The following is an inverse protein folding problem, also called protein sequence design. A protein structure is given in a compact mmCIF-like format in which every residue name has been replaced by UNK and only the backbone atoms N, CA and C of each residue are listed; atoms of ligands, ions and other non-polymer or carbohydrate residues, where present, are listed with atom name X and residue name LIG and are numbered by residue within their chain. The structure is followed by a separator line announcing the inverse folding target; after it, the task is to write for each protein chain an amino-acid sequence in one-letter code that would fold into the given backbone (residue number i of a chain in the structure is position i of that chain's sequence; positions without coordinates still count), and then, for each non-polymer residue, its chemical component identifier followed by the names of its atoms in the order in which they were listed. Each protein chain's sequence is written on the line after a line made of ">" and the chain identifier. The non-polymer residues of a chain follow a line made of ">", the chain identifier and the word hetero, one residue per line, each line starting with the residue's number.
data_IF_173230591975
#
_entry.id   IF_173230591975
#
_cell.length_a   1.000
_cell.length_b   1.000
_cell.length_c   1.000
_cell.angle_alpha   90.00
_cell.angle_beta   90.00
_cell.angle_gamma   90.00
#
_symmetry.space_group_name_H-M   'P 1'
#
loop_
_entity.id
_entity.type
_entity.pdbx_description
1 polymer ?
#
# COMPACT_ATOMS: atom_id res chain seq x y z
N UNK A 1 -62.70 6.30 -6.72
CA UNK A 1 -62.73 6.51 -5.46
C UNK A 1 -61.92 8.40 -5.59
N UNK A 2 -62.67 9.30 -5.78
CA UNK A 2 -62.75 10.83 -5.69
C UNK A 2 -61.85 11.45 -4.64
N UNK A 3 -60.52 12.14 -4.98
CA UNK A 3 -60.08 12.92 -4.06
C UNK A 3 -61.35 13.88 -3.27
N UNK A 4 -61.31 14.26 -2.23
CA UNK A 4 -62.19 15.27 -1.52
C UNK A 4 -61.59 16.45 -1.44
N UNK A 5 -62.54 17.87 -0.77
CA UNK A 5 -62.09 19.35 -0.95
C UNK A 5 -61.12 19.29 0.12
N UNK A 6 -60.92 18.42 1.35
CA UNK A 6 -59.79 18.59 2.35
C UNK A 6 -58.56 18.29 1.68
N UNK A 7 -58.68 16.85 1.07
CA UNK A 7 -57.12 16.92 0.14
C UNK A 7 -56.69 18.28 -0.85
N UNK A 8 -57.12 18.84 -1.33
CA UNK A 8 -56.83 19.92 -1.99
C UNK A 8 -56.33 21.21 -1.18
N UNK A 9 -56.78 21.26 0.16
CA UNK A 9 -56.53 22.07 0.90
C UNK A 9 -55.17 22.07 1.43
N UNK A 10 -54.17 20.62 1.63
CA UNK A 10 -52.97 20.44 2.00
C UNK A 10 -52.22 20.42 1.16
N UNK A 11 -52.53 20.06 -0.19
CA UNK A 11 -51.56 20.41 -1.20
C UNK A 11 -51.11 21.91 -1.53
N UNK A 12 -52.34 22.66 -0.96
CA UNK A 12 -51.91 24.26 -1.31
C UNK A 12 -51.14 24.87 -0.28
N UNK A 13 -51.54 24.38 0.80
CA UNK A 13 -50.28 24.94 1.50
C UNK A 13 -49.01 24.59 1.47
N UNK A 14 -48.64 23.46 1.24
CA UNK A 14 -47.40 23.25 1.15
C UNK A 14 -46.29 23.63 -0.26
N UNK A 15 -47.04 23.88 -1.75
CA UNK A 15 -46.90 24.60 -2.47
C UNK A 15 -46.41 25.98 -2.30
N UNK A 16 -47.12 26.63 -1.12
CA UNK A 16 -46.83 28.05 -0.78
C UNK A 16 -45.76 28.45 0.00
N UNK A 17 -45.32 26.88 0.79
CA UNK A 17 -44.06 27.46 1.45
C UNK A 17 -42.79 27.02 0.83
N UNK A 18 -42.61 26.39 -0.42
CA UNK A 18 -41.70 25.95 -1.34
C UNK A 18 -41.86 27.14 -2.13
N UNK A 19 -42.49 27.72 -2.51
CA UNK A 19 -42.56 29.37 -3.30
C UNK A 19 -41.81 30.75 -2.49
N UNK A 20 -42.27 30.38 -1.40
CA UNK A 20 -41.94 31.42 -0.44
C UNK A 20 -40.28 31.39 0.06
N UNK A 21 -39.45 29.85 -0.13
CA UNK A 21 -38.50 29.65 0.25
C UNK A 21 -37.19 29.57 -1.00
N UNK A 22 -37.88 29.63 -2.58
CA UNK A 22 -37.63 29.38 -3.72
C UNK A 22 -37.06 31.46 -3.54
N UNK A 23 -38.06 32.24 -3.38
CA UNK A 23 -38.05 33.79 -3.82
C UNK A 23 -36.73 34.38 -2.81
N UNK A 24 -36.80 33.17 -1.09
CA UNK A 24 -35.49 34.14 0.00
C UNK A 24 -34.84 33.44 -0.55
N UNK A 25 -34.22 32.46 -1.22
CA UNK A 25 -32.83 32.26 -2.02
C UNK A 25 -32.43 32.93 -3.12
N UNK A 26 -33.65 33.24 -4.25
CA UNK A 26 -32.91 34.30 -5.07
C UNK A 26 -32.91 35.70 -4.38
N UNK A 27 -33.29 36.14 -3.31
CA UNK A 27 -33.03 37.62 -2.88
C UNK A 27 -31.62 37.87 -2.67
N UNK A 28 -31.50 36.15 -1.64
CA UNK A 28 -29.86 35.90 -1.07
C UNK A 28 -29.07 35.96 -2.34
N UNK A 29 -29.29 35.52 -3.37
CA UNK A 29 -28.11 34.88 -4.68
C UNK A 29 -27.71 36.15 -4.75
N UNK A 30 -29.03 37.46 -4.89
CA UNK A 30 -28.93 39.13 -5.56
C UNK A 30 -27.67 39.34 -4.50
N UNK A 31 -28.20 39.80 -3.08
CA UNK A 31 -27.47 40.17 -2.54
C UNK A 31 -26.13 39.14 -1.58
N UNK A 32 -25.72 38.30 -2.34
CA UNK A 32 -24.34 37.74 -2.71
C UNK A 32 -24.08 38.45 -3.89
N UNK A 33 -24.43 38.48 -5.16
CA UNK A 33 -23.62 39.09 -6.18
C UNK A 33 -23.44 40.61 -5.95
N UNK A 34 -24.59 41.28 -5.39
CA UNK A 34 -24.23 42.85 -4.91
C UNK A 34 -22.69 42.96 -3.79
N UNK A 35 -22.57 41.89 -2.84
CA UNK A 35 -21.86 42.14 -1.93
C UNK A 35 -20.07 41.75 -2.93
N UNK A 36 -20.36 41.21 -4.10
CA UNK A 36 -19.41 40.94 -4.44
C UNK A 36 -18.85 41.52 -5.26
N UNK A 37 -19.78 42.68 -5.94
CA UNK A 37 -19.18 44.01 -6.76
C UNK A 37 -18.09 45.03 -5.58
N UNK A 38 -18.36 44.78 -4.37
CA UNK A 38 -17.51 45.66 -3.74
C UNK A 38 -16.89 44.85 -3.09
N UNK A 39 -15.72 43.91 -3.41
CA UNK A 39 -14.91 42.56 -3.29
C UNK A 39 -14.00 42.84 -3.96
N UNK A 40 -13.72 43.47 -5.15
CA UNK A 40 -13.29 43.80 -6.57
C UNK A 40 -11.68 44.37 -6.18
N UNK A 41 -11.63 45.11 -5.36
CA UNK A 41 -10.41 45.44 -5.01
C UNK A 41 -9.41 44.90 -4.03
N UNK A 42 -9.79 43.88 -2.79
CA UNK A 42 -9.48 42.74 -2.06
C UNK A 42 -9.61 41.63 -3.12
N UNK A 43 -10.09 41.20 -4.49
CA UNK A 43 -10.01 40.30 -5.49
C UNK A 43 -8.75 40.73 -6.18
N UNK A 44 -8.58 41.59 -6.60
CA UNK A 44 -7.30 42.38 -7.50
C UNK A 44 -6.06 41.95 -6.30
N UNK A 45 -5.99 42.13 -4.97
CA UNK A 45 -4.67 41.54 -4.64
C UNK A 45 -4.62 40.66 -3.94
N UNK A 46 -5.66 39.67 -4.11
CA UNK A 46 -5.35 38.12 -4.07
C UNK A 46 -5.59 37.62 -5.47
N UNK A 47 -5.82 38.04 -6.30
CA UNK A 47 -5.34 37.75 -8.17
C UNK A 47 -3.86 37.90 -8.28
N UNK A 48 -3.38 38.53 -8.11
CA UNK A 48 -2.20 38.96 -7.71
C UNK A 48 -1.41 37.51 -6.70
N UNK A 49 -1.84 36.80 -5.88
CA UNK A 49 -1.63 35.66 -4.92
C UNK A 49 -1.75 34.75 -5.88
N UNK A 50 -2.68 34.61 -6.66
CA UNK A 50 -3.28 33.20 -7.72
C UNK A 50 -2.37 33.23 -8.72
N UNK A 51 -1.28 33.75 -9.18
CA UNK A 51 -0.39 33.21 -10.64
C UNK A 51 1.12 32.83 -9.90
N UNK A 52 1.52 33.17 -8.86
CA UNK A 52 2.56 32.02 -8.08
C UNK A 52 2.52 30.59 -8.69
N UNK A 53 3.65 30.21 -8.68
CA UNK A 53 3.73 28.45 -8.71
C UNK A 53 3.64 28.29 -6.99
N UNK A 54 2.84 26.87 -6.84
CA UNK A 54 2.16 26.31 -5.67
C UNK A 54 3.21 25.19 -5.02
N UNK A 55 3.44 25.07 -3.81
CA UNK A 55 3.93 23.96 -3.05
C UNK A 55 3.11 23.65 -1.63
N UNK A 56 1.92 22.64 -1.89
CA UNK A 56 2.04 22.07 -0.68
C UNK A 56 2.40 21.22 0.25
N UNK A 57 2.64 21.33 1.28
CA UNK A 57 3.26 20.29 2.75
C UNK A 57 2.24 19.73 3.21
N UNK A 58 2.65 18.13 3.27
CA UNK A 58 1.95 17.16 4.29
C UNK A 58 2.84 16.56 5.23
N UNK A 59 2.81 15.62 6.12
CA UNK A 59 3.49 15.12 6.78
C UNK A 59 4.17 13.84 5.99
N UNK A 60 5.30 14.36 5.82
CA UNK A 60 6.81 14.01 5.30
C UNK A 60 6.84 14.13 3.67
N UNK A 61 6.14 15.14 3.11
CA UNK A 61 5.94 14.75 1.54
C UNK A 61 5.88 16.72 1.56
N UNK A 62 6.44 17.11 -0.11
CA UNK A 62 6.27 18.15 -0.49
C UNK A 62 5.27 17.44 -1.95
N UNK A 63 4.01 18.09 -2.01
CA UNK A 63 3.16 17.55 -3.21
C UNK A 63 3.80 17.69 -4.44
N UNK A 64 4.53 18.76 -4.92
CA UNK A 64 5.35 19.42 -5.73
C UNK A 64 6.95 19.36 -5.67
N UNK A 65 6.93 17.70 -5.96
CA UNK A 65 8.87 17.78 -5.73
C UNK A 65 9.27 18.35 -7.10
N UNK A 66 8.99 19.38 -7.94
CA UNK A 66 9.46 19.91 -8.78
C UNK A 66 8.58 21.32 -9.27
N UNK A 67 9.09 22.41 -8.56
CA UNK A 67 8.81 24.04 -9.07
C UNK A 67 9.42 24.88 -9.93
N UNK A 68 8.71 25.25 -10.97
CA UNK A 68 9.08 26.40 -11.90
C UNK A 68 8.57 27.81 -11.12
N UNK A 69 9.62 28.83 -11.10
CA UNK A 69 9.09 29.96 -10.90
C UNK A 69 10.07 31.41 -11.84
N UNK A 70 9.74 32.41 -11.23
CA UNK A 70 10.31 33.66 -12.21
C UNK A 70 11.47 34.13 -10.96
N UNK A 71 12.39 34.68 -11.60
CA UNK A 71 13.56 35.35 -11.26
C UNK A 71 12.72 36.75 -10.44
N UNK A 72 12.93 36.81 -9.33
CA UNK A 72 13.16 37.78 -8.35
C UNK A 72 11.53 37.54 -7.97
N UNK A 73 10.66 36.16 -8.23
CA UNK A 73 9.18 36.06 -7.95
C UNK A 73 8.68 35.10 -6.50
N UNK A 74 7.95 34.39 -6.26
CA UNK A 74 7.19 34.18 -5.12
C UNK A 74 6.46 32.92 -5.30
N UNK A 75 6.98 32.00 -4.06
CA UNK A 75 6.18 30.78 -3.92
C UNK A 75 5.24 30.74 -3.32
N UNK A 76 3.65 29.97 -3.59
CA UNK A 76 2.86 29.81 -2.43
C UNK A 76 2.99 28.81 -1.79
N UNK A 77 3.27 28.73 -0.35
CA UNK A 77 3.52 27.59 0.45
C UNK A 77 2.74 27.37 1.30
N UNK A 78 2.04 26.14 1.06
CA UNK A 78 0.35 26.09 2.14
C UNK A 78 0.78 24.64 3.41
N UNK A 79 0.30 24.50 4.26
CA UNK A 79 0.57 23.61 4.97
C UNK A 79 -0.61 22.92 5.10
N UNK A 80 -0.53 21.55 4.48
CA UNK A 80 -1.94 20.76 4.39
C UNK A 80 -2.00 20.19 5.48
N UNK A 81 -0.78 19.52 5.66
CA UNK A 81 -0.66 18.33 6.78
C UNK A 81 -0.93 18.90 8.48
N UNK A 82 -1.07 18.07 9.44
CA UNK A 82 -1.23 18.14 10.71
C UNK A 82 -0.30 18.18 11.69
N UNK A 83 1.12 18.57 11.39
CA UNK A 83 1.60 19.16 11.95
C UNK A 83 2.43 19.85 11.38
N UNK A 84 3.40 21.23 12.33
CA UNK A 84 4.40 22.15 11.82
C UNK A 84 4.78 22.09 10.47
N UNK A 85 5.26 23.01 9.49
CA UNK A 85 6.01 22.94 8.31
C UNK A 85 6.44 23.61 7.76
N UNK A 86 7.63 23.81 7.11
CA UNK A 86 8.56 25.07 6.80
C UNK A 86 9.03 24.76 5.29
N UNK A 87 9.70 26.24 4.26
CA UNK A 87 10.06 25.77 3.26
C UNK A 87 11.32 26.28 3.43
N UNK A 88 12.64 25.69 2.84
CA UNK A 88 13.74 26.23 2.85
C UNK A 88 14.16 26.05 1.23
N UNK A 89 14.81 26.98 0.67
CA UNK A 89 15.83 27.04 -0.38
C UNK A 89 17.40 26.89 -0.34
N UNK A 90 17.76 25.37 -0.42
CA UNK A 90 19.12 25.19 0.49
C UNK A 90 20.50 25.73 -0.76
N UNK A 91 20.88 25.96 0.66
CA UNK A 91 22.19 27.07 -0.09
C UNK A 91 22.22 28.79 -0.09
N UNK A 92 20.51 29.10 0.24
CA UNK A 92 20.10 30.51 -0.27
C UNK A 92 19.27 30.87 1.85
N UNK A 93 19.22 31.94 1.30
CA UNK A 93 18.32 32.80 2.88
C UNK A 93 17.03 32.81 2.30
N UNK A 94 16.63 32.58 1.63
CA UNK A 94 15.06 32.28 0.99
C UNK A 94 14.56 30.99 1.92
N UNK A 95 13.48 31.38 3.17
CA UNK A 95 12.96 30.38 3.89
C UNK A 95 11.51 31.00 4.37
N UNK A 96 10.61 29.91 4.23
CA UNK A 96 9.11 30.71 4.96
C UNK A 96 9.36 30.33 6.39
N UNK A 97 8.37 31.14 7.41
CA UNK A 97 8.24 30.64 8.73
C UNK A 97 7.79 29.19 9.06
N UNK A 98 7.92 29.11 10.05
CA UNK A 98 6.69 27.27 10.57
C UNK A 98 5.30 27.87 10.33
N UNK A 99 4.68 27.37 9.54
CA UNK A 99 3.52 27.04 9.36
C UNK A 99 2.95 26.09 9.80
N UNK A 100 1.71 26.51 10.25
CA UNK A 100 0.59 25.53 11.15
C UNK A 100 -0.11 24.70 10.29
N UNK A 101 -0.71 23.79 10.72
CA UNK A 101 -2.04 23.21 9.42
C UNK A 101 -2.96 24.41 9.60
N UNK A 102 -3.30 24.29 7.93
CA UNK A 102 -3.68 25.02 6.98
C UNK A 102 -3.11 26.26 7.23
N UNK A 103 -2.40 26.62 7.15
CA UNK A 103 -1.56 28.08 7.20
C UNK A 103 -0.83 28.34 5.60
N UNK A 104 -1.00 29.66 5.38
CA UNK A 104 -0.32 29.76 3.42
C UNK A 104 0.40 30.55 3.60
N UNK A 105 1.70 30.63 3.22
CA UNK A 105 2.05 31.92 3.08
C UNK A 105 3.07 31.92 1.32
N UNK A 106 3.86 33.42 1.38
CA UNK A 106 4.72 33.29 0.21
C UNK A 106 5.73 33.20 0.73
N UNK A 107 7.20 32.62 -0.32
CA UNK A 107 8.21 32.57 -0.38
C UNK A 107 8.72 33.41 -1.53
N UNK A 108 9.37 34.52 -0.87
CA UNK A 108 10.46 35.35 -2.21
C UNK A 108 11.64 34.87 -2.30
N UNK A 109 11.62 34.77 -4.24
CA UNK A 109 12.77 34.34 -4.51
C UNK A 109 13.80 35.61 -4.90
N UNK A 110 13.49 36.90 -4.23
CA UNK A 110 14.30 37.80 -4.60
C UNK A 110 15.72 37.95 -3.89
N UNK A 111 16.50 37.98 -5.16
CA UNK A 111 17.97 37.98 -4.66
C UNK A 111 18.67 36.52 -5.23
N UNK A 112 17.48 35.60 -5.31
CA UNK A 112 18.08 34.51 -6.22
C UNK A 112 18.18 34.48 -7.39
N UNK A 113 19.19 33.90 -8.17
CA UNK A 113 19.76 33.95 -9.70
C UNK A 113 19.16 32.72 -10.90
N UNK A 114 18.73 33.09 -11.89
CA UNK A 114 18.86 31.79 -12.40
C UNK A 114 18.84 30.68 -12.69
N UNK A 115 18.60 29.24 -12.01
CA UNK A 115 19.23 27.79 -11.73
C UNK A 115 18.18 26.98 -11.41
N UNK A 116 18.58 26.25 -10.92
CA UNK A 116 18.16 25.29 -10.29
C UNK A 116 18.39 24.46 -8.73
N UNK A 117 17.49 24.62 -8.03
CA UNK A 117 17.78 24.68 -6.55
C UNK A 117 17.45 23.59 -5.84
N UNK A 118 18.21 22.77 -4.69
CA UNK A 118 17.11 21.72 -4.02
C UNK A 118 16.55 22.84 -2.96
N UNK A 119 15.03 22.47 -2.63
CA UNK A 119 14.30 22.86 -1.63
C UNK A 119 13.82 21.97 -0.65
N UNK A 120 13.62 22.51 0.83
CA UNK A 120 13.52 21.20 1.63
C UNK A 120 12.67 21.66 2.57
N UNK A 121 12.14 20.61 3.79
CA UNK A 121 11.63 21.06 4.86
C UNK A 121 12.67 21.43 6.38
N UNK A 122 12.76 22.47 6.91
CA UNK A 122 13.88 22.48 7.90
C UNK A 122 13.34 21.85 9.65
N UNK A 123 12.04 21.48 9.12
CA UNK A 123 11.58 20.88 10.67
C UNK A 123 12.13 19.62 11.00
N UNK A 124 13.16 19.74 12.14
CA UNK A 124 14.16 18.64 12.50
C UNK A 124 13.15 16.86 12.13
N UNK A 125 14.09 16.18 11.19
CA UNK A 125 13.54 14.49 10.76
C UNK A 125 13.37 14.98 9.77
N UNK A 126 11.98 16.01 9.04
CA UNK A 126 11.21 16.46 7.96
C UNK A 126 11.88 15.89 6.67
N UNK A 127 12.87 16.46 6.10
CA UNK A 127 13.87 16.30 5.17
C UNK A 127 14.24 14.77 5.33
N UNK A 128 14.79 14.34 6.20
CA UNK A 128 15.00 12.72 6.42
C UNK A 128 14.29 11.68 5.98
N UNK A 129 13.22 12.31 6.16
CA UNK A 129 11.74 11.27 5.70
C UNK A 129 11.79 11.83 4.77
N UNK A 130 11.69 12.79 3.25
CA UNK A 130 11.26 13.13 2.31
C UNK A 130 10.70 14.32 2.18
N UNK A 131 10.50 14.74 2.81
CA UNK A 131 10.56 16.45 2.44
C UNK A 131 11.58 17.29 2.08
N UNK A 132 11.83 16.96 0.33
CA UNK A 132 12.65 17.62 0.07
C UNK A 132 12.40 17.72 -1.65
N UNK A 133 12.77 18.75 -2.43
CA UNK A 133 12.24 18.61 -4.25
C UNK A 133 12.80 19.69 -4.47
N UNK A 134 12.76 20.02 -5.57
CA UNK A 134 13.52 21.60 -6.44
C UNK A 134 12.98 22.52 -6.76
N UNK A 135 13.42 23.49 -6.85
CA UNK A 135 13.35 24.52 -7.90
C UNK A 135 13.78 25.35 -8.56
N UNK A 136 13.29 25.78 -9.47
CA UNK A 136 13.83 25.98 -11.22
C UNK A 136 13.38 27.51 -11.44
N UNK A 137 14.47 28.66 -11.57
CA UNK A 137 14.33 29.92 -11.06
C UNK A 137 14.62 29.90 -12.50
N UNK A 138 14.00 30.96 -13.48
CA UNK A 138 14.33 31.89 -14.76
C UNK A 138 12.91 32.71 -15.21
N UNK A 139 13.86 33.73 -16.40
CA UNK A 139 12.61 34.08 -16.90
C UNK A 139 11.64 33.68 -17.81
N UNK A 140 10.30 33.61 -16.99
CA UNK A 140 9.97 32.44 -17.98
C UNK A 140 7.84 32.35 -17.15
N UNK A 141 7.62 33.48 -16.35
CA UNK A 141 6.06 33.37 -15.93
C UNK A 141 4.94 34.03 -16.83
N UNK A 142 4.47 33.01 -17.57
CA UNK A 142 3.09 33.07 -18.13
C UNK A 142 2.74 33.84 -19.07
N UNK A 143 2.99 33.92 -20.13
CA UNK A 143 2.65 34.32 -21.76
C UNK A 143 2.79 33.81 -22.67
N UNK A 144 2.32 33.03 -23.39
CA UNK A 144 2.20 32.27 -25.04
C UNK A 144 3.13 31.47 -25.22
N UNK A 145 3.64 30.71 -25.10
CA UNK A 145 4.64 29.64 -25.68
C UNK A 145 4.78 28.10 -25.46
N UNK A 146 3.40 27.40 -25.98
CA UNK A 146 3.17 25.82 -26.21
C UNK A 146 4.63 25.11 -26.79
N UNK A 147 5.56 25.82 -27.27
CA UNK A 147 6.75 25.25 -28.34
C UNK A 147 7.76 24.57 -27.39
N UNK A 148 7.81 25.67 -26.59
CA UNK A 148 9.55 25.20 -25.60
C UNK A 148 9.84 24.31 -24.44
N UNK A 149 8.46 24.33 -23.87
CA UNK A 149 8.15 23.24 -22.39
C UNK A 149 8.12 22.20 -22.86
N UNK A 150 7.17 22.05 -23.43
CA UNK A 150 6.44 20.44 -24.26
C UNK A 150 7.80 20.21 -24.81
N UNK A 151 8.75 20.67 -25.51
CA UNK A 151 10.25 19.92 -25.83
C UNK A 151 10.85 19.48 -24.96
N UNK A 152 11.07 20.51 -23.99
CA UNK A 152 11.79 19.70 -22.84
C UNK A 152 11.08 18.75 -21.70
N UNK A 153 9.84 19.03 -21.72
CA UNK A 153 8.74 18.25 -20.90
C UNK A 153 9.12 16.70 -22.25
N UNK A 154 8.84 16.90 -23.24
CA UNK A 154 8.98 15.65 -24.37
C UNK A 154 9.99 15.03 -23.96
N UNK A 155 11.22 15.93 -24.13
CA UNK A 155 12.44 15.23 -23.63
C UNK A 155 12.58 14.39 -22.57
N UNK A 156 12.28 15.11 -21.01
CA UNK A 156 11.86 14.52 -19.91
C UNK A 156 11.28 13.40 -20.05
N UNK A 157 10.10 13.56 -20.54
CA UNK A 157 9.48 12.09 -20.66
C UNK A 157 9.51 10.83 -21.45
N UNK A 158 10.43 11.11 -22.83
CA UNK A 158 10.95 10.47 -23.70
C UNK A 158 12.65 9.67 -22.56
N UNK A 159 12.54 10.76 -21.87
CA UNK A 159 14.17 9.86 -20.80
C UNK A 159 13.44 8.97 -19.85
N UNK A 160 11.95 9.21 -19.62
CA UNK A 160 11.35 8.48 -18.34
C UNK A 160 10.99 7.20 -19.13
N UNK A 161 10.76 7.21 -19.88
CA UNK A 161 10.41 6.23 -21.33
C UNK A 161 11.55 5.31 -21.42
N UNK A 162 12.57 6.24 -21.35
CA UNK A 162 13.42 4.69 -21.67
C UNK A 162 14.35 4.06 -20.47
N UNK A 163 14.08 4.56 -19.34
CA UNK A 163 14.33 4.40 -18.08
C UNK A 163 13.35 2.92 -17.38
N UNK A 164 11.75 3.04 -17.93
CA UNK A 164 11.19 2.51 -17.46
C UNK A 164 11.02 0.74 -18.00
N UNK A 165 11.98 1.18 -19.49
CA UNK A 165 12.35 -0.29 -20.00
C UNK A 165 13.39 -0.98 -19.00
N UNK A 166 14.45 -0.47 -18.03
CA UNK A 166 15.23 -0.98 -17.07
C UNK A 166 14.59 -1.87 -15.88
N UNK A 167 13.66 -1.65 -15.05
CA UNK A 167 12.79 -2.74 -14.49
C UNK A 167 12.18 -4.12 -15.21
N UNK A 168 11.72 -4.01 -16.09
CA UNK A 168 11.56 -4.65 -16.95
C UNK A 168 12.34 -5.63 -17.60
N UNK A 169 13.55 -5.73 -17.87
CA UNK A 169 14.48 -6.24 -18.51
C UNK A 169 15.47 -6.88 -17.33
N UNK A 170 15.53 -6.17 -16.52
CA UNK A 170 15.69 -7.00 -15.15
C UNK A 170 14.94 -8.39 -14.49
N UNK A 171 13.29 -7.99 -14.70
CA UNK A 171 12.03 -8.67 -14.25
C UNK A 171 13.03 -10.15 -15.51
N UNK A 172 12.79 -10.00 -17.18
CA UNK A 172 12.70 -10.84 -17.83
C UNK A 172 14.05 -11.62 -18.21
N UNK A 173 15.17 -10.96 -17.40
CA UNK A 173 16.57 -11.63 -17.07
C UNK A 173 16.37 -12.79 -15.78
N UNK A 174 15.20 -12.31 -15.00
CA UNK A 174 15.09 -13.44 -13.74
C UNK A 174 14.37 -13.83 -14.55
N UNK A 175 13.45 -14.48 -15.50
CA UNK A 175 12.78 -15.57 -15.90
C UNK A 175 13.60 -16.64 -16.49
N UNK A 176 14.72 -16.02 -17.05
CA UNK A 176 15.92 -16.80 -17.74
C UNK A 176 17.08 -17.54 -17.02
N UNK A 177 17.79 -16.21 -15.97
CA UNK A 177 18.87 -16.74 -15.38
C UNK A 177 18.38 -16.65 -13.75
N UNK A 178 17.38 -16.85 -13.32
CA UNK A 178 17.11 -17.25 -12.08
C UNK A 178 16.68 -15.61 -10.80
N UNK A 179 16.34 -16.20 -9.64
CA UNK A 179 16.41 -15.06 -9.28
C UNK A 179 17.08 -13.67 -9.10
N UNK A 180 16.94 -12.71 -9.10
CA UNK A 180 17.66 -11.52 -8.99
C UNK A 180 18.48 -11.22 -8.11
N UNK A 181 17.73 -11.30 -6.65
CA UNK A 181 17.74 -10.63 -5.65
C UNK A 181 18.05 -12.23 -4.51
N UNK A 182 18.57 -12.18 -3.66
CA UNK A 182 19.01 -13.66 -2.29
C UNK A 182 17.55 -13.63 -1.58
N UNK A 183 17.47 -14.63 -0.95
CA UNK A 183 16.17 -14.80 -0.32
C UNK A 183 14.87 -15.09 -1.09
N UNK A 184 13.93 -16.17 -0.85
CA UNK A 184 12.77 -16.28 -0.98
C UNK A 184 12.19 -16.26 0.45
N UNK A 185 11.00 -15.95 0.20
CA UNK A 185 9.85 -15.80 1.43
C UNK A 185 9.20 -16.88 1.05
N UNK A 186 8.15 -17.39 2.32
CA UNK A 186 6.91 -18.02 1.88
C UNK A 186 7.70 -19.57 2.11
N UNK A 187 8.92 -20.19 2.49
CA UNK A 187 9.78 -21.31 1.69
C UNK A 187 8.94 -22.24 3.36
N UNK A 188 8.68 -23.60 2.80
CA UNK A 188 7.38 -24.46 3.35
C UNK A 188 8.68 -24.46 5.14
N UNK A 189 8.37 -24.69 6.17
CA UNK A 189 9.02 -24.85 6.84
C UNK A 189 8.87 -26.89 7.47
N UNK A 190 9.40 -27.62 7.07
CA UNK A 190 9.53 -28.76 7.56
C UNK A 190 9.44 -29.36 9.10
N UNK A 191 8.47 -30.03 9.94
CA UNK A 191 8.37 -30.31 11.35
C UNK A 191 9.41 -30.78 11.63
N UNK A 192 9.94 -31.21 12.84
CA UNK A 192 10.49 -32.44 13.55
C UNK A 192 9.35 -33.04 14.26
N UNK A 193 9.16 -34.35 14.13
CA UNK A 193 8.51 -35.29 14.50
C UNK A 193 8.61 -35.65 15.80
N UNK A 194 8.06 -35.24 16.93
CA UNK A 194 8.20 -36.13 18.51
C UNK A 194 7.74 -37.16 18.56
N UNK A 195 8.51 -37.98 19.66
CA UNK A 195 7.93 -39.48 20.00
C UNK A 195 6.25 -39.51 20.28
N UNK A 196 5.36 -38.47 20.40
CA UNK A 196 4.26 -38.66 20.70
C UNK A 196 3.31 -38.12 20.02
N UNK A 197 3.93 -38.20 18.36
CA UNK A 197 3.30 -38.16 16.89
C UNK A 197 3.08 -36.46 17.12
N UNK A 198 3.56 -35.48 18.09
CA UNK A 198 3.72 -33.87 17.69
C UNK A 198 4.32 -33.37 16.66
N UNK A 199 3.94 -32.56 15.82
CA UNK A 199 4.95 -31.75 14.63
C UNK A 199 5.45 -30.39 15.07
N UNK A 200 6.86 -30.18 15.41
CA UNK A 200 7.85 -29.20 16.19
C UNK A 200 7.87 -28.25 14.75
N UNK A 201 7.09 -27.27 14.82
CA UNK A 201 7.93 -26.08 14.08
C UNK A 201 8.71 -25.40 14.75
N UNK A 202 9.91 -25.41 14.48
CA UNK A 202 11.03 -23.65 15.26
C UNK A 202 11.14 -22.75 14.47
N UNK A 203 10.99 -21.70 14.84
CA UNK A 203 10.95 -20.33 14.63
C UNK A 203 12.22 -19.51 15.55
N UNK A 204 12.50 -18.91 15.14
CA UNK A 204 13.66 -17.60 15.29
C UNK A 204 13.18 -16.54 14.78
N UNK A 205 12.73 -15.61 15.89
CA UNK A 205 12.52 -14.11 15.28
C UNK A 205 13.72 -13.06 15.29
N UNK A 206 14.68 -12.71 14.44
CA UNK A 206 15.71 -11.83 14.53
C UNK A 206 15.56 -10.69 13.45
N UNK A 207 16.45 -9.81 13.80
CA UNK A 207 16.74 -9.30 12.28
C UNK A 207 17.94 -9.33 11.42
N UNK A 208 17.67 -9.42 10.11
CA UNK A 208 18.65 -9.83 8.96
C UNK A 208 18.62 -8.39 8.07
N UNK A 209 19.81 -8.81 7.41
CA UNK A 209 19.56 -8.03 5.68
C UNK A 209 18.85 -8.08 4.99
N UNK A 210 18.00 -7.85 4.73
CA UNK A 210 16.95 -8.49 3.51
C UNK A 210 17.20 -7.52 2.38
N UNK A 211 17.38 -8.11 1.24
CA UNK A 211 17.87 -7.48 -0.35
C UNK A 211 16.09 -7.91 -0.61
N UNK A 212 15.26 -6.41 -1.01
CA UNK A 212 14.50 -6.14 -1.37
C UNK A 212 14.05 -6.42 -2.86
N UNK A 213 15.22 -5.49 -3.39
CA UNK A 213 15.31 -5.47 -4.74
C UNK A 213 16.77 -5.09 -5.30
N UNK A 214 17.18 -5.44 -6.42
CA UNK A 214 18.77 -5.51 -6.72
C UNK A 214 19.29 -4.21 -6.51
N UNK A 215 20.60 -4.57 -5.29
CA UNK A 215 21.26 -3.23 -4.70
C UNK A 215 20.49 -2.82 -3.76
N UNK A 216 19.34 -2.69 -3.21
CA UNK A 216 18.23 -2.38 -2.50
C UNK A 216 18.70 -3.50 -0.76
N UNK A 217 18.75 -3.06 -0.04
CA UNK A 217 18.81 -4.00 1.18
C UNK A 217 18.03 -2.86 2.73
N UNK A 218 17.34 -3.79 2.87
CA UNK A 218 16.63 -3.23 4.27
C UNK A 218 17.18 -4.02 5.58
N UNK A 219 16.87 -3.68 6.33
CA UNK A 219 17.06 -4.14 8.30
C UNK A 219 15.69 -5.13 8.52
N UNK A 220 15.42 -6.10 7.62
CA UNK A 220 13.63 -6.92 8.08
C UNK A 220 14.25 -7.52 9.59
N UNK A 221 12.90 -7.24 9.95
CA UNK A 221 12.30 -8.30 11.51
C UNK A 221 12.13 -9.58 10.46
N UNK A 222 12.60 -10.77 10.90
CA UNK A 222 11.99 -12.17 10.40
C UNK A 222 11.89 -12.94 11.30
N UNK A 223 11.20 -13.89 11.21
CA UNK A 223 10.98 -15.61 11.28
C UNK A 223 12.00 -16.31 10.75
N UNK A 224 13.15 -16.66 10.56
CA UNK A 224 14.16 -17.66 10.60
C UNK A 224 15.23 -16.51 8.93
N UNK A 225 14.86 -15.75 9.12
CA UNK A 225 15.90 -14.89 8.06
C UNK A 225 15.06 -14.73 6.79
N UNK A 226 13.53 -14.88 6.60
CA UNK A 226 13.31 -14.75 5.43
C UNK A 226 11.60 -13.61 5.41
N UNK A 227 11.62 -12.91 4.65
CA UNK A 227 10.33 -12.13 4.75
C UNK A 227 9.02 -12.43 3.18
N UNK A 228 8.07 -12.92 3.67
CA UNK A 228 7.79 -13.47 4.96
C UNK A 228 8.19 -14.80 5.65
N UNK A 229 8.05 -15.08 6.63
CA UNK A 229 8.59 -16.24 7.55
C UNK A 229 8.09 -17.48 6.35
N UNK A 230 9.07 -18.66 7.01
CA UNK A 230 8.54 -19.54 6.51
C UNK A 230 7.10 -19.97 6.67
N UNK A 231 6.45 -20.64 5.70
CA UNK A 231 5.39 -21.31 5.84
C UNK A 231 4.72 -22.22 6.44
N UNK A 232 4.10 -22.49 7.41
CA UNK A 232 3.53 -23.80 8.18
C UNK A 232 2.41 -24.63 7.92
N UNK A 233 2.54 -25.76 7.36
CA UNK A 233 1.53 -26.43 6.63
C UNK A 233 1.11 -28.09 8.13
N UNK A 234 0.25 -27.97 8.12
CA UNK A 234 -0.53 -29.06 8.83
C UNK A 234 -1.56 -29.55 8.23
N UNK A 235 -1.82 -30.90 8.73
CA UNK A 235 -2.95 -31.56 8.71
C UNK A 235 -4.26 -31.40 9.66
N UNK A 236 -5.49 -31.28 9.79
CA UNK A 236 -6.54 -31.63 10.63
C UNK A 236 -6.31 -32.26 11.54
N UNK A 237 -6.51 -32.03 13.01
CA UNK A 237 -6.40 -33.04 13.93
C UNK A 237 -4.47 -33.22 14.41
N UNK A 238 -3.71 -32.33 13.64
CA UNK A 238 -2.32 -33.07 13.88
C UNK A 238 -2.20 -32.20 15.47
N UNK A 239 -1.53 -32.30 16.07
CA UNK A 239 -0.40 -31.99 17.14
C UNK A 239 0.41 -31.32 17.00
N UNK A 240 0.66 -30.18 17.13
CA UNK A 240 1.10 -29.01 16.73
C UNK A 240 1.87 -28.48 17.80
N UNK A 241 2.80 -28.11 17.66
CA UNK A 241 4.20 -27.63 18.55
C UNK A 241 4.88 -26.29 17.78
N UNK A 242 5.15 -25.21 17.85
CA UNK A 242 5.77 -23.73 17.66
C UNK A 242 6.47 -23.14 18.34
N UNK A 243 7.68 -23.54 18.50
CA UNK A 243 8.77 -23.18 19.38
C UNK A 243 9.62 -22.01 19.20
N UNK A 244 9.10 -20.80 19.67
CA UNK A 244 9.85 -19.71 19.40
C UNK A 244 10.90 -19.01 20.04
N UNK A 245 12.16 -18.85 19.70
CA UNK A 245 13.18 -17.89 20.14
C UNK A 245 13.31 -17.07 19.74
N UNK A 246 13.03 -15.30 20.13
CA UNK A 246 13.48 -14.42 20.55
C UNK A 246 14.70 -13.70 20.28
N UNK A 247 15.35 -13.51 19.01
CA UNK A 247 16.21 -12.65 18.91
C UNK A 247 16.62 -11.30 18.82
N UNK A 248 15.00 -10.70 18.80
CA UNK A 248 15.28 -9.26 18.82
C UNK A 248 15.79 -8.43 19.55
N UNK A 249 16.13 -7.19 19.61
CA UNK A 249 16.29 -6.39 20.56
C UNK A 249 14.91 -6.14 21.79
N UNK A 250 14.14 -6.33 21.13
CA UNK A 250 12.73 -6.21 22.34
C UNK A 250 11.73 -7.65 22.24
N UNK A 251 11.02 -7.09 23.29
CA UNK A 251 10.18 -8.34 23.16
C UNK A 251 8.93 -8.61 22.37
N UNK A 252 8.61 -9.88 21.75
CA UNK A 252 8.28 -10.40 20.79
C UNK A 252 6.93 -11.25 21.81
N UNK A 253 5.96 -11.66 20.46
CA UNK A 253 4.32 -12.76 21.09
C UNK A 253 4.25 -13.05 19.54
N UNK A 254 3.62 -14.64 19.24
CA UNK A 254 2.93 -14.69 18.23
C UNK A 254 1.19 -15.04 18.58
N UNK A 255 0.72 -13.97 17.35
CA UNK A 255 -0.57 -14.72 17.35
C UNK A 255 -1.15 -15.28 16.32
N UNK A 256 -1.79 -16.62 16.22
CA UNK A 256 -1.85 -16.98 15.05
C UNK A 256 -3.05 -16.83 14.43
N UNK A 257 -3.11 -15.78 13.59
CA UNK A 257 -4.46 -15.51 13.21
C UNK A 257 -4.99 -16.11 12.11
N UNK A 258 -6.84 -16.35 12.60
CA UNK A 258 -7.51 -17.13 11.27
C UNK A 258 -7.24 -18.49 12.03
N UNK A 259 -6.81 -19.08 12.87
CA UNK A 259 -6.60 -20.31 13.43
C UNK A 259 -7.71 -20.42 14.62
N UNK A 260 -8.22 -21.17 14.91
CA UNK A 260 -9.82 -21.66 16.27
C UNK A 260 -8.43 -22.74 17.14
N UNK A 261 -7.72 -22.03 17.92
CA UNK A 261 -6.56 -22.46 18.76
C UNK A 261 -7.16 -21.99 20.47
N UNK A 262 -6.74 -22.93 21.06
CA UNK A 262 -7.23 -22.74 22.69
C UNK A 262 -6.86 -20.79 23.07
N UNK A 263 -7.23 -20.63 24.35
CA UNK A 263 -7.29 -19.39 24.34
C UNK A 263 -6.03 -19.00 25.27
N UNK A 264 -5.35 -19.95 26.09
CA UNK A 264 -3.74 -20.48 26.50
C UNK A 264 -2.83 -20.09 25.20
N UNK A 265 -3.07 -20.09 24.36
CA UNK A 265 -1.97 -20.50 23.17
C UNK A 265 -1.84 -19.19 22.14
N UNK A 266 -3.02 -18.47 22.40
CA UNK A 266 -3.60 -17.17 21.83
C UNK A 266 -2.26 -15.92 21.21
N UNK A 267 -1.37 -16.02 21.72
CA UNK A 267 -0.34 -15.05 22.12
C UNK A 267 -0.54 -13.67 22.39
N UNK A 268 -1.40 -13.26 23.40
CA UNK A 268 -1.99 -11.83 23.55
C UNK A 268 -1.05 -11.84 25.18
N UNK A 269 0.06 -11.10 25.05
CA UNK A 269 1.05 -10.93 26.41
C UNK A 269 -0.09 -10.59 27.52
N UNK A 270 -0.03 -10.84 28.55
CA UNK A 270 -0.86 -10.54 29.82
C UNK A 270 -2.60 -10.95 30.14
N UNK A 271 -3.04 -11.13 28.81
CA UNK A 271 -4.25 -11.40 28.58
C UNK A 271 -4.47 -13.12 28.43
N UNK A 272 -3.74 -13.30 27.26
CA UNK A 272 -3.60 -14.89 27.11
C UNK A 272 -2.43 -15.99 27.32
N UNK A 273 -1.49 -15.15 27.33
CA UNK A 273 -0.21 -15.65 27.70
C UNK A 273 0.58 -14.69 29.23
N UNK A 274 1.39 -15.41 29.77
CA UNK A 274 1.32 -15.23 31.04
C UNK A 274 2.17 -13.43 30.94
N UNK A 275 2.91 -13.34 29.86
CA UNK A 275 4.10 -12.21 29.54
C UNK A 275 4.91 -12.11 28.11
N UNK A 276 5.14 -11.38 27.67
CA UNK A 276 5.75 -11.40 26.41
C UNK A 276 7.08 -12.36 26.61
N UNK A 277 7.23 -12.70 25.46
CA UNK A 277 8.58 -13.55 24.98
C UNK A 277 10.01 -12.49 24.73
N UNK A 278 10.58 -12.34 26.36
CA UNK A 278 11.43 -11.24 26.43
C UNK A 278 12.63 -11.58 24.88
N UNK A 279 13.63 -10.52 24.89
CA UNK A 279 15.08 -11.04 23.88
C UNK A 279 15.72 -12.34 25.09
N UNK A 280 16.13 -12.88 24.16
CA UNK A 280 17.16 -13.86 24.38
C UNK A 280 16.12 -15.48 25.01
N UNK A 281 14.62 -14.91 25.05
CA UNK A 281 14.17 -16.01 25.54
C UNK A 281 13.32 -16.79 24.45
N UNK A 282 12.96 -18.45 24.91
CA UNK A 282 11.96 -19.57 24.35
C UNK A 282 10.67 -19.70 24.70
N UNK A 283 9.77 -19.53 23.96
CA UNK A 283 8.56 -20.23 24.17
C UNK A 283 8.07 -21.27 23.63
N UNK A 284 6.62 -22.05 23.58
CA UNK A 284 6.56 -22.87 22.94
C UNK A 284 4.69 -22.98 23.04
N UNK A 285 4.20 -23.02 21.76
CA UNK A 285 2.84 -22.73 21.74
C UNK A 285 2.06 -23.85 21.43
N UNK A 286 1.30 -24.97 22.01
CA UNK A 286 1.10 -26.16 21.50
C UNK A 286 -0.41 -26.31 21.60
N UNK A 287 -1.03 -26.93 20.67
CA UNK A 287 -2.13 -27.08 20.51
C UNK A 287 -2.64 -27.98 19.55
N UNK A 288 -3.72 -28.42 19.18
CA UNK A 288 -3.97 -29.36 17.89
C UNK A 288 -5.19 -28.57 17.04
N UNK A 289 -4.42 -29.15 15.61
CA UNK A 289 -4.87 -28.35 14.77
C UNK A 289 -6.31 -28.40 14.31
N UNK A 290 -6.88 -27.46 14.17
CA UNK A 290 -8.58 -27.28 14.10
C UNK A 290 -9.00 -28.49 13.00
N UNK A 291 -10.30 -29.01 12.87
CA UNK A 291 -11.22 -29.94 12.70
C UNK A 291 -11.53 -29.59 11.01
N UNK A 292 -11.79 -27.81 10.95
CA UNK A 292 -11.58 -27.44 9.98
C UNK A 292 -10.61 -27.41 8.84
N UNK A 293 -10.44 -26.97 7.51
CA UNK A 293 -9.49 -26.75 6.91
C UNK A 293 -9.36 -24.69 7.26
N UNK A 294 -8.27 -24.40 7.12
CA UNK A 294 -7.97 -23.24 7.42
C UNK A 294 -7.27 -22.49 6.55
N UNK A 295 -7.02 -21.07 6.07
CA UNK A 295 -6.12 -20.05 5.23
C UNK A 295 -5.67 -19.04 6.42
N UNK A 296 -4.81 -19.45 7.45
CA UNK A 296 -4.43 -18.72 8.23
C UNK A 296 -2.81 -17.80 8.22
N UNK A 297 -2.97 -17.02 8.87
CA UNK A 297 -1.53 -16.44 8.91
C UNK A 297 -0.65 -16.04 10.71
N UNK A 298 0.48 -16.04 10.78
CA UNK A 298 1.10 -16.01 12.07
C UNK A 298 1.82 -14.58 12.28
N UNK A 299 1.90 -13.87 12.80
CA UNK A 299 2.63 -12.78 12.78
C UNK A 299 2.55 -12.36 14.08
N UNK A 300 3.63 -11.47 14.37
CA UNK A 300 3.61 -10.89 16.09
C UNK A 300 2.86 -9.89 16.45
N UNK A 301 2.58 -10.28 17.48
CA UNK A 301 1.45 -9.90 18.57
C UNK A 301 1.85 -8.73 19.72
N UNK A 302 3.19 -8.63 19.71
CA UNK A 302 4.01 -7.49 20.83
C UNK A 302 4.89 -6.50 20.18
N UNK A 303 4.29 -5.19 20.18
CA UNK A 303 5.16 -3.79 19.42
C UNK A 303 4.61 -4.37 17.85
N UNK A 304 3.62 -4.96 17.35
CA UNK A 304 3.26 -5.51 16.34
C UNK A 304 2.98 -3.94 15.39
N UNK A 305 3.18 -3.17 15.78
CA UNK A 305 2.98 -1.66 15.27
C UNK A 305 4.34 -1.48 14.36
N UNK A 306 5.15 -1.98 14.53
CA UNK A 306 6.34 -2.06 14.05
C UNK A 306 6.69 -3.37 13.61
N UNK A 307 6.95 -4.31 14.43
CA UNK A 307 7.38 -5.80 14.00
C UNK A 307 6.57 -6.22 12.71
N UNK A 308 5.10 -6.39 12.72
CA UNK A 308 4.29 -6.97 11.22
C UNK A 308 4.76 -5.81 10.10
N UNK A 309 4.69 -4.58 10.37
CA UNK A 309 5.18 -3.97 9.18
C UNK A 309 7.16 -4.27 8.82
N UNK A 310 7.76 -4.52 9.66
CA UNK A 310 9.06 -5.13 9.60
C UNK A 310 9.43 -6.12 9.23
N UNK A 311 8.50 -6.77 8.70
CA UNK A 311 8.37 -8.53 8.16
C UNK A 311 7.88 -9.03 9.45
N UNK A 312 7.42 -9.49 10.32
CA UNK A 312 7.24 -10.41 11.46
C UNK A 312 5.92 -10.80 11.15
N UNK A 313 5.67 -11.67 9.57
CA UNK A 313 4.55 -12.26 9.38
C UNK A 313 4.92 -13.71 8.69
N UNK A 314 4.32 -14.56 8.49
CA UNK A 314 4.25 -15.52 7.65
C UNK A 314 2.74 -16.44 7.32
N UNK A 315 2.37 -17.59 6.36
CA UNK A 315 1.25 -18.01 6.28
C UNK A 315 1.17 -19.67 7.09
N UNK A 316 0.33 -19.30 7.57
CA UNK A 316 -0.53 -20.98 8.27
C UNK A 316 -1.16 -21.26 7.83
N UNK A 317 -1.26 -22.77 7.03
CA UNK A 317 -2.45 -23.72 6.04
C UNK A 317 -2.49 -24.81 7.00
N UNK A 318 -3.94 -25.27 7.17
CA UNK A 318 -4.61 -26.18 7.66
C UNK A 318 -5.34 -27.15 7.01
N UNK A 319 -4.73 -28.31 6.22
CA UNK A 319 -5.34 -28.99 5.21
C UNK A 319 -5.73 -28.08 4.04
N UNK A 320 -6.19 -28.66 3.23
CA UNK A 320 -6.76 -28.17 1.88
C UNK A 320 -8.10 -27.47 1.87
N UNK A 321 -8.39 -26.26 1.38
CA UNK A 321 -10.04 -25.91 1.24
C UNK A 321 -10.66 -26.64 0.65
N UNK A 322 -12.03 -27.17 0.26
CA UNK A 322 -12.74 -27.74 -0.80
C UNK A 322 -12.59 -26.65 -1.41
N UNK A 323 -12.56 -27.56 -2.92
CA UNK A 323 -12.33 -27.11 -4.34
C UNK A 323 -14.12 -27.36 -4.60
N UNK A 324 -14.70 -26.24 -5.26
CA UNK A 324 -15.94 -25.98 -5.89
C UNK A 324 -15.87 -26.70 -7.23
N UNK A 325 -17.16 -27.30 -7.11
CA UNK A 325 -17.77 -28.14 -8.36
C UNK A 325 -17.70 -27.27 -9.33
N UNK A 326 -16.60 -28.42 -10.71
CA UNK A 326 -16.76 -27.46 -11.83
C UNK A 326 -15.35 -27.25 -11.86
N UNK A 327 -14.02 -26.94 -10.94
CA UNK A 327 -12.75 -26.81 -10.88
C UNK A 327 -11.97 -28.25 -10.96
N UNK A 328 -11.12 -28.19 -11.60
CA UNK A 328 -9.82 -29.32 -11.54
C UNK A 328 -9.39 -28.87 -9.76
N UNK A 329 -8.44 -30.10 -9.25
CA UNK A 329 -7.35 -29.99 -8.12
C UNK A 329 -6.69 -28.55 -8.35
N UNK A 330 -6.18 -28.26 -7.65
CA UNK A 330 -5.18 -27.23 -8.01
C UNK A 330 -4.23 -28.05 -8.01
N UNK A 331 -3.16 -27.57 -8.94
CA UNK A 331 -1.71 -27.65 -9.54
C UNK A 331 -1.12 -27.43 -8.44
N UNK A 332 -1.12 -26.64 -7.93
CA UNK A 332 -0.03 -25.53 -6.75
C UNK A 332 -1.02 -24.95 -5.68
N UNK A 333 -0.53 -24.54 -4.85
CA UNK A 333 -0.71 -23.56 -4.03
C UNK A 333 0.17 -22.21 -3.43
N UNK A 334 -0.09 -21.18 -4.04
CA UNK A 334 0.63 -19.65 -4.04
C UNK A 334 0.41 -18.81 -2.98
N UNK A 335 0.98 -18.38 -1.70
CA UNK A 335 0.78 -17.67 -0.82
C UNK A 335 1.12 -15.90 -1.72
N UNK A 336 0.10 -14.84 -1.88
CA UNK A 336 0.77 -13.77 -2.02
C UNK A 336 0.76 -12.99 -0.57
N UNK A 337 1.25 -12.53 -0.04
CA UNK A 337 1.56 -11.94 1.12
C UNK A 337 1.68 -10.61 0.90
N UNK A 338 0.54 -9.39 1.07
CA UNK A 338 1.03 -8.19 0.25
C UNK A 338 1.49 -7.25 1.89
N UNK A 339 2.44 -6.03 1.45
CA UNK A 339 3.20 -5.24 2.51
C UNK A 339 3.42 -4.20 1.90
N UNK A 340 2.78 -2.82 2.81
CA UNK A 340 2.86 -1.39 2.46
C UNK A 340 3.61 -0.58 3.01
N UNK A 341 3.96 -1.08 4.35
CA UNK A 341 4.47 -0.32 5.36
C UNK A 341 5.70 -0.67 6.03
N UNK A 342 6.47 -0.35 7.14
CA UNK A 342 7.36 -0.10 7.66
C UNK A 342 8.73 -0.37 6.76
N UNK A 343 10.13 -1.39 6.99
CA UNK A 343 11.30 -1.32 6.05
C UNK A 343 10.72 -2.26 4.87
N UNK A 344 9.84 -2.99 5.40
CA UNK A 344 9.66 -3.95 3.91
C UNK A 344 8.88 -3.39 2.82
N UNK A 345 8.14 -2.39 3.02
CA UNK A 345 7.28 -1.29 2.36
C UNK A 345 6.18 -1.85 1.81
N UNK A 346 6.38 -1.28 0.32
CA UNK A 346 5.53 -2.00 -1.01
C UNK A 346 6.12 -3.39 -1.92
N UNK A 347 5.50 -4.44 -1.36
CA UNK A 347 6.24 -5.56 -1.50
C UNK A 347 5.07 -6.76 -1.89
N UNK A 348 5.32 -7.87 -2.60
CA UNK A 348 4.61 -9.05 -2.73
C UNK A 348 5.53 -9.95 -1.98
N UNK A 349 5.52 -10.63 -1.00
CA UNK A 349 6.03 -11.54 -0.37
C UNK A 349 7.58 -11.55 0.17
N UNK A 350 7.86 -9.93 0.57
CA UNK A 350 8.77 -9.59 0.68
C UNK A 350 9.46 -8.69 -0.29
N UNK A 351 9.25 -8.90 -1.57
CA UNK A 351 9.96 -8.22 -2.62
C UNK A 351 9.65 -7.91 -3.41
N UNK A 352 10.06 -6.25 -3.77
CA UNK A 352 9.54 -5.56 -4.50
C UNK A 352 9.86 -5.66 -6.42
N UNK A 353 9.36 -5.21 -7.28
CA UNK A 353 9.45 -5.79 -8.55
C UNK A 353 10.78 -4.68 -9.08
N UNK A 354 11.47 -5.47 -9.68
CA UNK A 354 11.59 -6.25 -10.55
C UNK A 354 11.69 -8.13 -10.06
N UNK A 355 11.91 -8.13 -8.59
CA UNK A 355 12.42 -9.56 -7.69
C UNK A 355 11.53 -9.66 -7.42
N UNK A 356 9.96 -9.97 -7.62
CA UNK A 356 9.13 -10.81 -7.18
C UNK A 356 8.83 -11.84 -8.27
N UNK A 357 8.68 -13.13 -7.67
CA UNK A 357 8.49 -14.07 -8.26
C UNK A 357 7.22 -14.48 -9.05
N UNK A 358 7.33 -14.68 -10.35
CA UNK A 358 6.09 -15.36 -11.16
C UNK A 358 5.68 -16.14 -10.66
N UNK A 359 3.96 -16.53 -10.78
CA UNK A 359 3.19 -17.85 -10.62
C UNK A 359 3.05 -17.96 -12.12
N UNK A 360 3.45 -19.55 -12.10
CA UNK A 360 3.38 -20.52 -13.17
C UNK A 360 2.41 -20.97 -13.30
N UNK A 361 1.77 -20.89 -14.96
CA UNK A 361 0.98 -22.31 -14.94
C UNK A 361 0.74 -22.93 -16.34
N UNK A 362 0.71 -23.93 -16.51
CA UNK A 362 0.42 -24.89 -17.39
C UNK A 362 -0.84 -24.52 -17.74
N UNK A 363 -1.29 -24.29 -19.80
CA UNK A 363 -2.58 -24.69 -20.06
C UNK A 363 -3.17 -25.74 -19.16
N UNK A 364 -4.66 -25.69 -19.19
CA UNK A 364 -4.78 -26.90 -18.44
C UNK A 364 -5.13 -26.83 -16.35
N UNK A 365 -3.63 -26.33 -16.45
CA UNK A 365 -4.03 -25.99 -14.56
C UNK A 365 -4.65 -25.35 -14.09
N UNK A 366 -4.97 -25.50 -12.79
CA UNK A 366 -5.55 -24.46 -11.85
C UNK A 366 -4.84 -24.08 -11.05
N UNK A 367 -4.51 -22.94 -10.68
CA UNK A 367 -3.60 -22.40 -8.88
C UNK A 367 -4.50 -22.20 -8.62
N UNK A 368 -4.39 -22.42 -7.12
CA UNK A 368 -5.06 -21.62 -5.92
C UNK A 368 -4.02 -20.52 -5.27
N UNK A 369 -4.72 -19.37 -5.21
CA UNK A 369 -3.86 -18.19 -4.38
C UNK A 369 -4.50 -18.27 -3.10
N UNK A 370 -3.87 -17.73 -2.18
CA UNK A 370 -3.82 -17.16 -0.94
C UNK A 370 -3.40 -15.58 -0.76
N UNK A 371 -4.50 -14.62 -0.69
CA UNK A 371 -3.90 -13.49 -0.53
C UNK A 371 -4.17 -13.21 1.36
N UNK A 372 -3.17 -12.79 1.45
CA UNK A 372 -2.59 -12.38 3.10
C UNK A 372 -2.26 -10.90 3.20
N UNK A 373 -3.01 -9.76 3.71
CA UNK A 373 -2.58 -8.57 3.95
C UNK A 373 -2.18 -8.57 4.98
N UNK A 374 -1.35 -8.24 5.46
CA UNK A 374 -0.23 -7.79 6.63
C UNK A 374 0.42 -6.65 6.53
N UNK A 375 -0.31 -5.83 5.73
CA UNK A 375 -0.28 -4.37 5.04
C UNK A 375 -0.91 -3.34 6.06
N UNK A 376 -1.08 -1.94 5.97
CA UNK A 376 -1.91 -1.39 6.55
C UNK A 376 -3.12 -0.24 5.00
N UNK A 377 -3.05 -0.93 4.43
CA UNK A 377 -3.95 -0.23 3.15
C UNK A 377 -4.60 -1.55 3.05
N UNK A 378 -5.54 -1.13 2.42
CA UNK A 378 -6.41 -2.24 1.55
C UNK A 378 -5.69 -2.51 0.20
N UNK A 379 -5.51 -3.52 -0.64
CA UNK A 379 -4.64 -3.93 -1.69
C UNK A 379 -5.82 -4.46 -2.46
N UNK A 380 -6.40 -3.51 -3.79
CA UNK A 380 -6.85 -4.01 -5.21
C UNK A 380 -5.91 -4.80 -5.71
N UNK A 381 -6.06 -6.02 -5.83
CA UNK A 381 -5.39 -6.91 -6.92
C UNK A 381 -5.66 -7.37 -7.90
N UNK A 382 -4.98 -7.19 -9.05
CA UNK A 382 -5.47 -6.84 -10.31
C UNK A 382 -4.71 -7.94 -11.03
N UNK A 383 -5.44 -8.66 -12.04
CA UNK A 383 -4.78 -9.71 -12.73
C UNK A 383 -4.97 -9.85 -14.62
N UNK A 384 -4.22 -9.02 -15.12
CA UNK A 384 -4.83 -8.80 -15.97
C UNK A 384 -4.99 -10.01 -17.52
N UNK A 385 -6.44 -9.81 -18.26
CA UNK A 385 -6.76 -10.99 -18.74
C UNK A 385 -7.54 -11.82 -18.54
N UNK A 386 -6.99 -12.21 -17.21
CA UNK A 386 -7.33 -13.80 -16.69
C UNK A 386 -8.15 -13.39 -14.91
N UNK A 387 -9.35 -13.38 -15.35
CA UNK A 387 -10.55 -13.62 -13.90
C UNK A 387 -10.22 -14.56 -12.84
N UNK A 388 -9.81 -14.13 -11.86
CA UNK A 388 -10.09 -14.20 -10.49
C UNK A 388 -11.20 -15.35 -10.08
N UNK A 389 -11.42 -16.67 -9.86
CA UNK A 389 -12.55 -17.16 -9.23
C UNK A 389 -12.47 -17.04 -7.85
N UNK A 390 -13.13 -16.12 -6.74
CA UNK A 390 -13.17 -16.28 -5.05
C UNK A 390 -13.79 -17.16 -4.56
N UNK A 391 -13.21 -17.87 -3.79
CA UNK A 391 -13.86 -19.35 -3.49
C UNK A 391 -14.23 -19.32 -1.68
N UNK A 392 -13.08 -18.45 -1.19
CA UNK A 392 -13.46 -18.19 0.35
C UNK A 392 -12.54 -16.11 0.65
N UNK A 393 -13.37 -16.35 1.67
CA UNK A 393 -13.14 -15.32 2.57
C UNK A 393 -12.40 -14.92 3.73
N UNK A 394 -11.84 -14.61 4.32
CA UNK A 394 -11.11 -14.52 5.80
C UNK A 394 -10.61 -16.61 5.85
N UNK A 395 -10.31 -17.26 4.98
CA UNK A 395 -10.72 -18.48 5.17
C UNK A 395 -11.78 -19.01 5.58
N UNK A 396 -12.89 -18.87 5.49
CA UNK A 396 -14.04 -19.13 5.33
C UNK A 396 -14.18 -19.76 3.66
N UNK A 397 -15.14 -20.54 3.43
CA UNK A 397 -15.49 -21.06 2.54
C UNK A 397 -16.74 -20.02 1.36
N UNK A 398 -16.97 -19.80 0.35
CA UNK A 398 -18.02 -19.01 0.28
C UNK A 398 -19.09 -20.24 -0.39
N UNK A 399 -20.49 -19.60 -0.16
CA UNK A 399 -21.20 -20.55 -0.41
C UNK A 399 -21.35 -21.03 -1.64
N UNK A 400 -20.85 -19.85 -2.81
CA UNK A 400 -20.79 -19.95 -3.86
C UNK A 400 -19.43 -19.06 -4.35
N UNK A 401 -18.98 -19.82 -5.38
CA UNK A 401 -17.90 -18.84 -6.31
C UNK A 401 -18.25 -17.77 -6.73
N UNK A 402 -17.32 -16.72 -6.66
CA UNK A 402 -17.41 -15.30 -7.70
C UNK A 402 -16.46 -14.78 -8.45
N UNK A 403 -16.43 -14.85 -9.49
CA UNK A 403 -15.57 -14.02 -10.72
C UNK A 403 -15.13 -12.84 -10.22
N UNK A 404 -14.06 -12.37 -10.20
CA UNK A 404 -13.16 -10.70 -10.27
C UNK A 404 -12.75 -10.85 -11.20
N UNK A 405 -12.56 -9.26 -11.34
CA UNK A 405 -11.28 -8.95 -11.91
C UNK A 405 -10.28 -8.52 -11.39
N UNK A 406 -10.79 -7.75 -10.15
CA UNK A 406 -9.78 -6.85 -9.36
C UNK A 406 -10.44 -7.44 -7.87
N UNK A 407 -9.02 -7.56 -7.61
CA UNK A 407 -9.82 -9.18 -5.90
C UNK A 407 -9.13 -8.15 -4.75
N UNK A 408 -10.08 -6.91 -3.89
CA UNK A 408 -10.19 -6.36 -2.67
C UNK A 408 -9.33 -7.13 -1.40
N UNK A 409 -8.64 -6.69 -0.74
CA UNK A 409 -7.77 -7.30 0.17
C UNK A 409 -7.32 -6.54 1.57
N UNK A 410 -8.71 -6.39 2.09
CA UNK A 410 -8.42 -5.13 2.96
C UNK A 410 -7.26 -5.67 4.53
N UNK A 411 -6.60 -4.80 5.19
CA UNK A 411 -5.34 -5.12 6.32
C UNK A 411 -5.91 -6.43 6.99
N UNK A 412 -5.11 -7.30 7.35
CA UNK A 412 -5.39 -8.37 7.89
C UNK A 412 -6.30 -9.74 7.56
N UNK A 413 -7.01 -9.43 6.16
CA UNK A 413 -7.85 -10.02 5.66
C UNK A 413 -7.07 -11.72 5.09
N UNK A 414 -7.58 -12.53 4.42
CA UNK A 414 -7.31 -13.69 3.99
C UNK A 414 -8.31 -13.81 2.55
N UNK A 415 -7.84 -13.76 1.47
CA UNK A 415 -8.91 -14.13 0.32
C UNK A 415 -7.99 -15.49 -0.34
N UNK A 416 -8.75 -16.51 -0.79
CA UNK A 416 -8.69 -17.41 -1.58
C UNK A 416 -9.16 -17.71 -3.23
N UNK A 417 -8.66 -17.48 -3.99
CA UNK A 417 -9.28 -17.15 -5.31
C UNK A 417 -8.46 -18.83 -6.32
N UNK A 418 -8.87 -19.00 -7.11
CA UNK A 418 -8.60 -20.20 -8.52
C UNK A 418 -8.43 -19.44 -9.34
N UNK A 419 -7.81 -19.75 -10.33
CA UNK A 419 -7.20 -19.20 -11.50
C UNK A 419 -6.66 -20.11 -12.61
N UNK A 420 -7.11 -20.13 -13.64
CA UNK A 420 -7.34 -21.56 -14.61
C UNK A 420 -6.97 -21.22 -15.74
N UNK A 421 -5.82 -21.76 -16.14
CA UNK A 421 -4.53 -21.26 -17.21
C UNK A 421 -5.26 -22.03 -18.63
N UNK A 422 -5.97 -21.08 -18.68
CA UNK A 422 -6.36 -21.33 -20.70
C UNK A 422 -5.43 -21.33 -21.97
N UNK A 423 -6.18 -22.09 -22.71
CA UNK A 423 -5.19 -22.37 -24.09
C UNK A 423 -4.84 -20.79 -24.55
N UNK A 424 -6.08 -20.03 -25.22
CA UNK A 424 -6.52 -18.57 -25.15
C UNK A 424 -5.17 -17.53 -24.48
N UNK A 425 -5.10 -17.71 -22.98
CA UNK A 425 -4.25 -16.98 -22.41
C UNK A 425 -2.64 -17.51 -22.03
N UNK A 426 -2.26 -18.26 -23.01
CA UNK A 426 -0.74 -18.62 -23.23
C UNK A 426 -0.10 -16.83 -23.29
N UNK A 427 1.13 -16.68 -22.23
CA UNK A 427 1.69 -15.60 -22.32
C UNK A 427 1.90 -15.02 -20.64
N UNK A 428 2.53 -13.57 -21.05
CA UNK A 428 3.05 -13.15 -19.59
C UNK A 428 1.71 -11.43 -19.25
N UNK A 429 1.12 -12.28 -18.15
CA UNK A 429 0.16 -11.15 -17.72
C UNK A 429 0.52 -10.23 -16.52
N UNK A 430 0.54 -9.42 -16.36
CA UNK A 430 0.88 -8.34 -15.56
C UNK A 430 -0.38 -8.72 -14.16
N UNK A 431 0.40 -8.54 -12.63
CA UNK A 431 -0.77 -9.53 -11.87
C UNK A 431 -0.13 -8.05 -10.14
N UNK A 432 -0.93 -6.97 -10.19
CA UNK A 432 -0.20 -5.79 -9.49
C UNK A 432 -1.46 -5.42 -8.67
N UNK A 433 -1.15 -4.32 -7.49
CA UNK A 433 -1.95 -4.08 -6.75
C UNK A 433 -2.60 -2.93 -7.62
N UNK A 434 -3.98 -2.25 -7.74
CA UNK A 434 -4.86 -1.47 -8.77
C UNK A 434 -4.50 0.28 -7.88
N UNK A 435 -4.09 0.25 -6.83
CA UNK A 435 -3.17 1.45 -6.18
C UNK A 435 -2.13 1.60 -7.38
N UNK A 436 -2.11 2.44 -8.56
CA UNK A 436 -1.05 2.96 -9.22
C UNK A 436 -0.11 3.09 -8.68
N UNK A 437 0.53 3.95 -7.73
CA UNK A 437 1.69 4.04 -7.01
C UNK A 437 1.90 3.10 -5.90
N UNK A 438 1.34 2.40 -6.04
CA UNK A 438 1.83 0.97 -5.55
C UNK A 438 2.67 0.02 -6.45
N UNK A 439 2.37 0.55 -7.99
CA UNK A 439 2.92 -0.60 -9.15
C UNK A 439 3.93 0.32 -10.16
N UNK A 440 3.70 1.68 -9.57
CA UNK A 440 4.15 2.08 -10.84
C UNK A 440 4.94 3.70 -10.10
N UNK A 441 5.99 4.35 -10.74
CA UNK A 441 6.71 5.26 -10.61
C UNK A 441 7.32 6.16 -11.70
N UNK A 442 7.47 7.33 -11.74
CA UNK A 442 7.79 7.90 -13.04
C UNK A 442 9.53 7.02 -14.13
N UNK A 443 9.96 6.32 -13.11
CA UNK A 443 11.38 5.30 -13.53
C UNK A 443 10.65 4.25 -13.78
N UNK A 444 9.39 3.96 -13.54
CA UNK A 444 8.91 2.59 -14.13
C UNK A 444 7.97 2.24 -12.97
N UNK A 445 7.96 0.67 -13.48
CA UNK A 445 7.12 -0.53 -12.33
C UNK A 445 7.99 -0.59 -10.80
N UNK A 446 7.51 -0.61 -10.11
CA UNK A 446 8.18 -0.78 -8.83
C UNK A 446 7.20 -1.35 -7.85
N UNK A 447 7.48 -1.88 -6.68
CA UNK A 447 6.43 -2.67 -5.47
C UNK A 447 5.76 -3.40 -5.48
N UNK A 448 4.53 -3.42 -5.91
CA UNK A 448 3.95 -4.53 -5.78
C UNK A 448 3.22 -4.98 -7.10
N UNK A 449 4.24 -5.32 -7.71
CA UNK A 449 3.77 -6.18 -8.87
C UNK A 449 4.82 -7.39 -9.11
N UNK A 450 3.78 -8.58 -9.95
CA UNK A 450 4.73 -9.88 -10.33
C UNK A 450 3.93 -9.61 -11.52
N UNK A 451 3.72 -11.23 -12.34
CA UNK A 451 3.34 -11.85 -13.41
C UNK A 451 2.58 -13.23 -13.35
N UNK A 452 1.62 -13.28 -14.17
CA UNK A 452 0.83 -15.04 -13.97
C UNK A 452 1.60 -15.29 -15.03
N UNK A 453 2.04 -16.47 -15.28
CA UNK A 453 2.23 -17.01 -16.75
C UNK A 453 2.12 -17.90 -17.43
N UNK A 454 1.38 -17.77 -18.36
CA UNK A 454 0.71 -19.15 -19.01
C UNK A 454 1.89 -19.46 -19.96
N UNK A 455 1.96 -20.65 -19.67
CA UNK A 455 2.81 -22.19 -20.86
C UNK A 455 2.15 -23.01 -21.50
#
# INVERSE_FOLDING_TARGET
>A
MGFTREDRKAVGFGAWVFALFAVFFAFFALWIAGSAMGRSDKANTLAKQSLAPKVAETEFSLDAKAVSAETGGNITVSNVGKIPHNLVIKGTSAKTKDLNPGDTTLLSLKGLKDGTYEMYCAIPGHAGSGMVGTVTIGKGGMAGGMGNNEAAQRASNDADDKAQLQPVLKYVGQLTDGPNTKGIGNVPLEPTLLPDGTKEFKLTAKIVDWEIEPGKTIRAWTYNGTVPGPMIQVNSGDKVRVTLTNKLPQSTEIHFHGLEIPNAEDGVPYVTNKGPIKPGQTYSYNFVAQPTPAVGMYHSHHHAEQQVPDGLAGAFLVSSLPIPSGFAAPSQVVPLVLNDAGTVGLSINGKSFPSTLPVMAKVGEVVEIHYFNEGLQIHPMHLHGIKQTVIAQDGFPLPAPVDQDTVLVGPGQRVTVLVTARADQVGVWAFHCHILNHAERADGMFGMVTTFIVS
#
